data_IF_252381971416
#
_entry.id   IF_252381971416
#
_cell.length_a   1.000
_cell.length_b   1.000
_cell.length_c   1.000
_cell.angle_alpha   90.00
_cell.angle_beta   90.00
_cell.angle_gamma   90.00
#
_symmetry.space_group_name_H-M   'P 1'
#
loop_
_entity.id
_entity.type
_entity.pdbx_description
1 polymer ?
#
# COMPACT_ATOMS: atom_id res chain seq x y z
N UNK A 1 16.32 19.37 1.52
CA UNK A 1 16.35 20.22 2.03
C UNK A 1 17.32 20.67 2.41
N UNK A 2 17.53 22.44 2.23
CA UNK A 2 18.40 22.92 2.62
C UNK A 2 17.75 23.99 3.64
N UNK A 3 19.07 24.07 4.99
CA UNK A 3 19.04 24.91 6.04
C UNK A 3 18.91 26.31 5.67
N UNK A 4 18.73 27.12 4.49
CA UNK A 4 18.86 28.38 3.96
C UNK A 4 17.19 28.58 3.24
N UNK A 5 16.28 27.28 3.74
CA UNK A 5 14.79 27.82 3.02
C UNK A 5 13.60 27.82 4.22
N UNK A 6 14.31 27.77 5.56
CA UNK A 6 13.69 27.36 6.97
C UNK A 6 12.85 25.81 6.68
N UNK A 7 12.82 25.02 5.60
CA UNK A 7 12.23 23.56 5.43
C UNK A 7 13.02 22.49 6.45
N UNK A 8 13.25 22.64 7.09
CA UNK A 8 14.27 21.87 8.03
C UNK A 8 13.20 21.51 8.78
N UNK A 9 12.71 20.34 8.86
CA UNK A 9 12.00 19.61 9.99
C UNK A 9 13.05 18.44 11.05
N UNK A 10 13.10 18.56 12.19
CA UNK A 10 14.00 17.68 13.25
C UNK A 10 13.22 16.47 12.69
N UNK A 11 14.43 15.63 12.74
CA UNK A 11 13.61 13.93 12.75
C UNK A 11 13.03 13.58 14.21
N UNK A 12 13.38 13.76 15.21
CA UNK A 12 12.89 13.63 16.65
C UNK A 12 11.95 14.13 16.64
N UNK A 13 11.21 15.39 16.10
CA UNK A 13 9.89 16.08 15.90
C UNK A 13 8.71 15.05 15.27
N UNK A 14 9.10 14.54 13.98
CA UNK A 14 8.79 13.55 13.36
C UNK A 14 8.51 11.93 13.99
N UNK A 15 9.04 11.42 14.96
CA UNK A 15 9.71 9.96 15.21
C UNK A 15 8.75 10.42 17.00
N UNK A 16 8.61 11.91 17.89
CA UNK A 16 7.64 11.82 18.63
C UNK A 16 6.81 11.42 18.37
N UNK A 17 6.26 12.20 16.90
CA UNK A 17 4.46 12.33 16.60
C UNK A 17 3.69 11.41 15.91
N UNK A 18 4.81 10.84 14.87
CA UNK A 18 4.38 9.52 13.94
C UNK A 18 5.17 8.25 14.13
N UNK A 19 4.41 7.01 13.97
CA UNK A 19 4.88 5.75 14.01
C UNK A 19 6.28 6.06 12.86
N UNK A 20 7.20 5.54 13.14
CA UNK A 20 8.46 5.41 12.39
C UNK A 20 8.00 4.46 10.67
N UNK A 21 6.92 3.12 10.28
CA UNK A 21 6.54 2.60 9.64
C UNK A 21 5.89 4.02 8.42
N UNK A 22 5.13 4.84 9.39
CA UNK A 22 4.29 6.02 8.86
C UNK A 22 5.47 6.65 7.88
N UNK A 23 6.06 7.44 8.48
CA UNK A 23 7.18 7.95 8.36
C UNK A 23 8.13 7.56 6.70
N UNK A 24 8.55 6.30 7.10
CA UNK A 24 9.29 5.43 6.03
C UNK A 24 8.58 5.26 4.88
N UNK A 25 7.39 5.38 4.60
CA UNK A 25 6.76 5.09 3.62
C UNK A 25 6.37 6.39 2.88
N UNK A 26 6.32 7.40 3.79
CA UNK A 26 5.68 8.22 3.26
C UNK A 26 7.33 8.86 2.44
N UNK A 27 7.89 8.83 2.86
CA UNK A 27 9.45 9.28 2.11
C UNK A 27 9.91 8.12 1.13
N UNK A 28 9.42 6.80 1.10
CA UNK A 28 9.85 6.13 -0.07
C UNK A 28 8.63 6.68 -1.26
N UNK A 29 6.87 6.84 -1.27
CA UNK A 29 6.29 6.59 -1.85
C UNK A 29 5.89 8.18 -2.80
N UNK A 30 6.62 9.38 -1.82
CA UNK A 30 6.69 10.76 -1.93
C UNK A 30 7.37 11.35 -2.49
N UNK A 31 8.58 10.05 -2.53
CA UNK A 31 10.29 10.97 -3.04
C UNK A 31 10.91 10.47 -4.13
N UNK A 32 10.90 10.51 -5.09
CA UNK A 32 11.52 9.72 -6.16
C UNK A 32 13.03 9.47 -5.63
N UNK A 33 13.28 8.45 -5.46
CA UNK A 33 14.66 8.14 -5.26
C UNK A 33 15.98 8.36 -6.31
N UNK A 34 16.68 9.51 -5.60
CA UNK A 34 18.03 10.26 -6.21
C UNK A 34 17.09 11.97 -6.85
N UNK A 35 15.67 12.04 -6.62
CA UNK A 35 15.41 13.47 -6.38
C UNK A 35 15.00 14.29 -5.13
N UNK A 36 15.01 15.54 -5.31
CA UNK A 36 15.06 16.45 -4.27
C UNK A 36 13.39 16.53 -3.74
N UNK A 37 13.18 16.03 -2.56
CA UNK A 37 11.42 16.39 -2.26
C UNK A 37 11.27 17.24 -1.16
N UNK A 38 10.24 17.91 -0.97
CA UNK A 38 9.88 18.76 -0.46
C UNK A 38 8.79 18.17 0.53
N UNK A 39 9.26 18.07 2.26
CA UNK A 39 8.34 17.32 2.73
C UNK A 39 7.49 17.99 3.33
N UNK A 40 6.42 17.80 3.24
CA UNK A 40 4.84 18.29 4.22
C UNK A 40 4.12 17.52 4.72
N UNK A 41 3.46 18.49 6.31
CA UNK A 41 3.02 16.83 6.99
C UNK A 41 1.65 16.53 6.95
N UNK A 42 1.24 17.65 6.28
CA UNK A 42 -0.53 17.08 5.43
C UNK A 42 -0.23 16.63 4.73
N UNK A 43 1.02 16.09 3.32
CA UNK A 43 0.89 15.30 2.86
C UNK A 43 0.93 14.03 3.01
N UNK A 44 1.96 13.59 4.43
CA UNK A 44 1.76 12.72 4.76
C UNK A 44 0.92 12.08 5.76
N UNK A 45 -0.17 12.55 6.17
CA UNK A 45 -1.08 12.63 6.73
C UNK A 45 -2.05 12.15 5.58
N UNK A 46 -2.54 13.21 4.94
CA UNK A 46 -3.04 12.33 3.06
C UNK A 46 -2.36 11.22 2.65
N UNK A 47 -1.02 10.90 2.43
CA UNK A 47 -0.77 9.91 1.76
C UNK A 47 -0.88 8.21 2.56
N UNK A 48 -0.61 8.79 4.20
CA UNK A 48 -1.27 7.32 5.07
C UNK A 48 -2.81 7.09 5.37
N UNK A 49 -3.33 7.76 4.86
CA UNK A 49 -4.70 7.82 5.31
C UNK A 49 -5.82 7.42 4.10
N UNK A 50 -5.05 7.83 3.05
CA UNK A 50 -5.57 7.02 1.47
C UNK A 50 -4.54 5.84 1.13
N UNK A 51 -3.34 5.41 1.75
CA UNK A 51 -3.09 3.93 1.00
C UNK A 51 -2.85 3.06 2.22
N UNK A 52 -2.41 3.42 3.27
CA UNK A 52 -2.19 2.56 4.46
C UNK A 52 -3.34 2.29 5.22
N UNK A 53 -4.51 3.68 5.57
CA UNK A 53 -5.99 3.54 6.24
C UNK A 53 -7.00 2.68 5.34
N UNK A 54 -7.19 3.80 4.11
CA UNK A 54 -8.61 3.45 3.84
C UNK A 54 -8.55 2.49 2.63
N UNK A 55 -7.31 2.02 1.76
CA UNK A 55 -6.92 0.95 1.30
C UNK A 55 -6.22 -0.21 1.13
N UNK A 56 -5.10 -0.26 1.67
CA UNK A 56 -4.41 -1.70 2.53
C UNK A 56 -5.32 -1.82 3.49
N UNK A 57 -5.31 -1.23 4.79
CA UNK A 57 -5.87 -1.23 6.15
C UNK A 57 -7.17 -2.18 5.93
N UNK A 58 -8.19 -1.07 4.90
CA UNK A 58 -9.28 -1.30 4.89
C UNK A 58 -9.46 -3.04 3.99
N UNK A 59 -8.79 -3.47 2.98
CA UNK A 59 -9.03 -4.47 2.58
C UNK A 59 -8.43 -5.78 3.52
N UNK A 60 -7.40 -5.50 4.39
CA UNK A 60 -7.13 -7.01 5.64
C UNK A 60 -7.93 -7.09 6.57
N UNK A 61 -8.81 -5.68 6.89
CA UNK A 61 -9.30 -5.45 7.85
C UNK A 61 -11.33 -5.87 7.70
N UNK A 62 -11.46 -5.81 6.18
CA UNK A 62 -12.56 -6.35 5.83
C UNK A 62 -12.25 -7.71 5.41
N UNK A 63 -11.56 -8.21 4.91
CA UNK A 63 -10.91 -9.89 4.27
C UNK A 63 -11.09 -10.60 5.52
N UNK A 64 -10.40 -10.05 6.60
CA UNK A 64 -10.39 -10.91 8.18
C UNK A 64 -11.99 -11.05 8.54
N UNK A 65 -12.27 -9.82 8.54
CA UNK A 65 -14.07 -10.05 8.78
C UNK A 65 -14.96 -11.44 8.34
N UNK A 66 -14.55 -10.88 7.01
CA UNK A 66 -15.68 -11.61 5.97
C UNK A 66 -15.16 -13.45 6.37
N UNK A 67 -13.95 -13.46 6.51
CA UNK A 67 -13.13 -14.65 6.89
C UNK A 67 -13.72 -15.12 8.55
N UNK A 68 -13.69 -14.79 9.31
CA UNK A 68 -13.90 -14.72 10.58
C UNK A 68 -15.18 -14.93 10.65
N UNK A 69 -16.84 -14.39 10.14
CA UNK A 69 -17.64 -14.79 10.30
C UNK A 69 -18.27 -15.77 9.29
N UNK A 70 -17.98 -16.38 8.03
CA UNK A 70 -18.44 -17.17 7.28
C UNK A 70 -17.27 -18.53 7.55
N UNK A 71 -16.03 -18.10 8.11
CA UNK A 71 -15.35 -19.66 8.21
C UNK A 71 -14.52 -19.87 9.62
N UNK A 72 -15.64 -19.80 10.56
CA UNK A 72 -14.75 -19.78 11.78
C UNK A 72 -14.31 -20.80 12.05
N UNK A 73 -14.30 -22.46 11.42
CA UNK A 73 -13.23 -23.34 11.13
C UNK A 73 -11.69 -23.04 10.56
N UNK A 74 -12.12 -21.85 9.92
CA UNK A 74 -10.44 -21.72 9.14
C UNK A 74 -10.97 -22.02 7.25
N UNK A 75 -10.32 -21.68 6.57
CA UNK A 75 -10.28 -21.69 5.20
C UNK A 75 -9.29 -22.85 4.58
N UNK A 76 -10.20 -23.58 3.65
CA UNK A 76 -9.46 -24.40 2.59
C UNK A 76 -9.04 -24.14 1.22
N UNK A 77 -8.38 -23.84 0.83
CA UNK A 77 -8.41 -23.67 -0.55
C UNK A 77 -9.09 -24.50 -1.64
N UNK A 78 -9.14 -24.10 -2.66
CA UNK A 78 -10.40 -24.48 -3.63
C UNK A 78 -9.98 -23.45 -4.89
N UNK A 79 -9.79 -24.34 -5.90
CA UNK A 79 -9.06 -23.59 -7.01
C UNK A 79 -11.04 -23.33 -7.74
N UNK A 80 -10.56 -22.35 -8.72
CA UNK A 80 -12.09 -21.87 -9.09
C UNK A 80 -11.68 -21.65 -10.59
N UNK A 81 -12.69 -21.90 -11.55
CA UNK A 81 -13.19 -21.41 -12.88
C UNK A 81 -13.39 -20.41 -13.38
N UNK A 82 -13.82 -19.68 -12.42
CA UNK A 82 -14.91 -18.33 -12.82
C UNK A 82 -13.68 -17.64 -13.55
N UNK A 83 -14.47 -16.70 -14.56
CA UNK A 83 -13.31 -15.58 -15.19
C UNK A 83 -13.01 -14.37 -13.89
N UNK A 84 -13.44 -14.43 -12.79
CA UNK A 84 -13.63 -12.69 -12.65
C UNK A 84 -12.54 -13.65 -11.18
N UNK A 85 -11.82 -14.56 -10.32
CA UNK A 85 -11.54 -15.59 -10.21
C UNK A 85 -9.87 -15.63 -11.02
N UNK A 86 -10.41 -15.88 -12.31
CA UNK A 86 -8.95 -16.19 -12.80
C UNK A 86 -8.39 -14.80 -13.46
N UNK A 87 -9.03 -13.89 -13.50
CA UNK A 87 -8.65 -11.79 -13.66
C UNK A 87 -7.88 -11.73 -12.58
N UNK A 88 -8.39 -11.79 -10.87
CA UNK A 88 -7.51 -11.31 -10.00
C UNK A 88 -6.45 -11.86 -9.98
N UNK A 89 -6.36 -13.56 -9.53
CA UNK A 89 -5.59 -14.89 -9.86
C UNK A 89 -3.91 -13.86 -10.69
N UNK A 90 -4.48 -13.88 -12.48
CA UNK A 90 -3.84 -13.15 -13.20
C UNK A 90 -2.71 -11.99 -12.57
N UNK A 91 -3.55 -11.08 -12.26
CA UNK A 91 -3.21 -9.63 -11.92
C UNK A 91 -2.04 -10.26 -10.09
N UNK A 92 -2.32 -10.99 -9.36
CA UNK A 92 -1.55 -11.58 -8.19
C UNK A 92 -0.29 -12.18 -8.80
N UNK A 93 -0.45 -13.19 -9.63
CA UNK A 93 0.88 -13.75 -10.34
C UNK A 93 1.70 -12.55 -11.27
N UNK A 94 1.33 -11.92 -11.97
CA UNK A 94 1.50 -10.52 -12.12
C UNK A 94 2.54 -9.86 -11.57
N UNK A 95 2.49 -9.60 -10.23
CA UNK A 95 2.87 -8.53 -9.35
C UNK A 95 3.68 -8.84 -8.82
N UNK A 96 4.03 -9.97 -8.50
CA UNK A 96 6.05 -10.20 -7.54
C UNK A 96 6.64 -9.59 -8.70
N UNK A 97 7.07 -10.67 -9.96
CA UNK A 97 7.81 -10.28 -10.56
C UNK A 97 7.90 -8.50 -11.12
N UNK A 98 6.73 -7.88 -11.42
CA UNK A 98 7.11 -6.07 -11.42
C UNK A 98 7.35 -5.47 -10.39
N UNK A 99 7.23 -6.22 -9.13
CA UNK A 99 7.61 -5.28 -8.02
C UNK A 99 9.26 -5.64 -7.85
N UNK A 100 9.74 -6.47 -7.82
CA UNK A 100 11.23 -6.98 -8.29
C UNK A 100 11.92 -6.31 -9.01
N UNK A 101 10.97 -6.26 -10.60
CA UNK A 101 11.86 -5.35 -11.70
C UNK A 101 11.89 -3.46 -10.80
N UNK A 102 10.98 -3.26 -10.37
CA UNK A 102 10.72 -1.87 -9.56
C UNK A 102 11.70 -2.09 -8.80
N UNK A 103 11.83 -2.60 -7.66
CA UNK A 103 12.58 -2.24 -6.61
C UNK A 103 14.27 -2.72 -7.38
N UNK A 104 14.45 -3.42 -8.02
CA UNK A 104 15.78 -3.39 -8.65
C UNK A 104 16.15 -2.16 -8.93
N UNK A 105 15.25 -1.30 -9.55
CA UNK A 105 15.65 -0.49 -10.51
C UNK A 105 15.82 0.85 -9.54
N UNK A 106 15.20 1.21 -8.64
CA UNK A 106 15.18 1.52 -7.13
C UNK A 106 14.12 2.92 -7.36
N UNK A 107 13.47 2.38 -7.95
CA UNK A 107 11.86 2.76 -8.29
C UNK A 107 10.87 2.71 -7.04
N UNK A 108 11.41 2.86 -5.86
CA UNK A 108 10.81 3.02 -4.54
C UNK A 108 9.43 3.34 -4.84
N UNK A 109 9.23 4.74 -5.35
CA UNK A 109 7.45 4.96 -5.13
C UNK A 109 6.63 4.40 -6.10
N UNK A 110 7.60 3.85 -7.73
CA UNK A 110 6.89 3.04 -8.46
C UNK A 110 6.44 1.58 -7.56
N UNK A 111 7.02 1.15 -7.16
CA UNK A 111 6.54 -0.40 -6.43
C UNK A 111 5.78 -0.59 -5.77
N UNK A 112 5.40 0.90 -4.70
CA UNK A 112 4.43 1.25 -3.28
C UNK A 112 3.20 1.22 -4.26
N UNK A 113 3.09 2.15 -5.46
CA UNK A 113 2.24 2.38 -6.36
C UNK A 113 1.64 1.20 -6.86
N UNK A 114 2.76 0.18 -7.59
CA UNK A 114 2.49 -0.57 -7.86
C UNK A 114 1.73 -1.74 -6.88
N UNK A 115 2.09 -1.67 -5.70
CA UNK A 115 1.63 -2.67 -4.84
C UNK A 115 0.27 -1.78 -4.12
N UNK A 116 0.05 -0.08 -4.17
CA UNK A 116 -1.67 -0.28 -3.81
C UNK A 116 -1.93 -0.50 -5.21
N UNK A 117 -2.55 -0.51 -6.61
CA UNK A 117 -3.07 -0.58 -7.13
C UNK A 117 -3.44 -2.24 -7.38
N UNK A 118 -2.55 -2.56 -6.69
CA UNK A 118 -2.93 -4.22 -6.29
C UNK A 118 -3.97 -4.18 -5.61
N UNK A 119 -3.84 -3.59 -4.15
CA UNK A 119 -4.53 -3.55 -3.15
C UNK A 119 -6.22 -2.86 -3.88
N UNK A 120 -6.15 -1.82 -4.63
CA UNK A 120 -7.12 -1.26 -5.07
C UNK A 120 -8.15 -2.18 -6.08
N UNK A 121 -7.50 -3.28 -6.86
CA UNK A 121 -8.04 -4.30 -7.44
C UNK A 121 -8.26 -5.16 -6.34
N UNK A 122 -8.22 -6.04 -5.30
CA UNK A 122 -8.29 -6.58 -4.35
C UNK A 122 -9.81 -5.94 -4.17
N UNK A 123 -9.50 -4.57 -3.18
CA UNK A 123 -11.15 -4.36 -2.93
C UNK A 123 -12.22 -4.09 -3.45
N UNK A 124 -12.16 -3.60 -5.38
CA UNK A 124 -13.17 -3.87 -6.14
C UNK A 124 -13.97 -5.06 -6.56
N UNK A 125 -12.42 -6.30 -6.16
CA UNK A 125 -12.99 -7.48 -6.82
C UNK A 125 -14.18 -8.38 -5.41
N UNK A 126 -13.42 -7.81 -3.85
CA UNK A 126 -14.37 -8.32 -3.32
C UNK A 126 -15.94 -7.48 -3.26
N UNK A 127 -15.74 -5.57 -3.52
CA UNK A 127 -17.06 -5.32 -3.82
C UNK A 127 -18.10 -5.77 -5.08
N UNK A 128 -17.44 -6.30 -5.70
CA UNK A 128 -18.05 -6.77 -6.86
C UNK A 128 -18.58 -8.49 -6.62
N UNK A 129 -17.91 -8.93 -6.41
CA UNK A 129 -18.38 -10.48 -5.79
C UNK A 129 -19.80 -10.71 -4.33
N UNK A 130 -19.09 -9.28 -3.36
CA UNK A 130 -20.03 -9.35 -2.36
C UNK A 130 -20.46 -10.64 -1.98
N UNK A 131 -19.34 -11.48 -1.16
CA UNK A 131 -19.31 -12.84 -0.39
C UNK A 131 -20.04 -12.41 0.83
#
# INVERSE_FOLDING_TARGET
MSKSLNNVIEPEYLFSKYHDEMIKYYFASAITFGEDGNFSEEKLIDIVNADLVNNYGNLVSRTLKMISNSFPEGLFYKQSSQSEHLEIEGKINSFVPKFIELMDAFKLDKALEHTMNLSDSLNKYIDTLRP
#
